data_IF_583771029956
#
_entry.id   IF_583771029956
#
_cell.length_a   1.000
_cell.length_b   1.000
_cell.length_c   1.000
_cell.angle_alpha   90.00
_cell.angle_beta   90.00
_cell.angle_gamma   90.00
#
_symmetry.space_group_name_H-M   'P 1'
#
loop_
_entity.id
_entity.type
_entity.pdbx_description
1 polymer ?
#
# COMPACT_ATOMS: atom_id res chain seq x y z
N UNK A 1 1.97 -0.79 8.25
CA UNK A 1 0.55 -1.82 7.79
C UNK A 1 -0.02 -2.27 8.71
N UNK A 2 -1.72 -2.40 8.54
CA UNK A 2 -2.51 -3.46 9.36
C UNK A 2 -3.45 -4.23 9.09
N UNK A 3 -3.79 -4.88 10.04
CA UNK A 3 -4.86 -6.33 9.85
C UNK A 3 -6.39 -5.53 10.05
N UNK A 4 -7.58 -5.87 9.72
CA UNK A 4 -9.05 -6.09 10.03
C UNK A 4 -9.85 -6.95 9.81
N UNK A 5 -11.00 -7.15 10.10
CA UNK A 5 -11.88 -8.05 10.00
C UNK A 5 -12.39 -8.68 8.52
N UNK A 6 -11.44 -7.49 8.02
CA UNK A 6 -11.98 -8.00 5.67
C UNK A 6 -10.28 -7.93 5.52
N UNK A 7 -9.52 -8.32 6.21
CA UNK A 7 -8.20 -8.54 5.43
C UNK A 7 -7.23 -7.95 6.07
N UNK A 8 -6.02 -7.99 5.45
CA UNK A 8 -4.71 -7.40 5.53
C UNK A 8 -4.14 -6.62 4.30
N UNK A 9 -3.34 -5.93 5.06
CA UNK A 9 -2.61 -4.48 3.63
C UNK A 9 -1.33 -5.27 3.91
N UNK A 10 -0.62 -4.97 3.01
CA UNK A 10 0.86 -5.19 2.44
C UNK A 10 1.08 -3.94 1.97
N UNK A 11 2.55 -4.07 2.20
CA UNK A 11 3.51 -3.06 1.45
C UNK A 11 3.95 -3.49 0.39
N UNK A 12 3.96 -3.58 -0.74
CA UNK A 12 5.80 -4.02 -1.34
C UNK A 12 6.09 -3.01 -2.08
N UNK A 13 7.53 -3.09 -2.06
CA UNK A 13 8.37 -1.95 -2.45
C UNK A 13 9.32 -2.91 -4.04
N UNK A 14 9.11 -2.35 -4.89
CA UNK A 14 10.17 -3.24 -6.01
C UNK A 14 11.72 -2.46 -5.69
N UNK A 15 12.23 -3.01 -6.26
CA UNK A 15 13.92 -2.61 -6.60
C UNK A 15 13.94 -1.37 -6.61
N UNK A 16 13.46 -0.83 -7.83
CA UNK A 16 13.73 0.28 -8.31
C UNK A 16 12.78 1.71 -6.86
N UNK A 17 13.61 2.69 -6.83
CA UNK A 17 13.12 3.84 -5.82
C UNK A 17 11.64 4.53 -6.36
N UNK A 18 11.11 4.76 -6.14
CA UNK A 18 9.59 5.40 -6.38
C UNK A 18 8.89 4.32 -6.52
N UNK A 19 9.26 3.05 -6.89
CA UNK A 19 8.11 1.97 -7.68
C UNK A 19 7.75 1.20 -5.72
N UNK A 20 6.06 1.18 -5.66
CA UNK A 20 5.64 0.30 -4.48
C UNK A 20 3.90 0.05 -4.77
N UNK A 21 3.36 -0.69 -4.17
CA UNK A 21 2.56 -0.63 -3.88
C UNK A 21 1.58 -1.30 -2.75
N UNK A 22 0.32 -0.93 -2.33
CA UNK A 22 -0.21 -1.36 -1.07
C UNK A 22 -1.26 -2.48 -1.67
N UNK A 23 -1.22 -3.80 -1.38
CA UNK A 23 -2.02 -4.85 -1.64
C UNK A 23 -2.96 -4.98 -0.81
N UNK A 24 -4.15 -4.91 -0.73
CA UNK A 24 -5.38 -5.46 0.40
C UNK A 24 -5.61 -6.59 -0.35
N UNK A 25 -5.54 -7.34 1.00
CA UNK A 25 -5.84 -9.05 0.67
C UNK A 25 -6.79 -9.26 1.66
N UNK A 26 -7.72 -10.24 1.11
CA UNK A 26 -9.21 -10.68 2.21
C UNK A 26 -8.30 -11.84 3.15
N UNK A 27 -9.01 -12.71 3.69
CA UNK A 27 -9.14 -13.49 4.75
C UNK A 27 -9.01 -14.71 4.28
N UNK A 28 -8.90 -15.03 2.71
CA UNK A 28 -9.21 -16.29 2.18
C UNK A 28 -7.01 -16.28 1.29
N UNK A 29 -6.74 -15.28 1.15
CA UNK A 29 -5.75 -14.68 1.13
C UNK A 29 -5.03 -14.49 -0.24
N UNK A 30 -6.54 -14.37 -1.16
CA UNK A 30 -7.06 -13.49 -2.65
C UNK A 30 -6.48 -12.22 -2.25
N UNK A 31 -6.10 -11.51 -3.40
CA UNK A 31 -5.66 -9.75 -3.80
C UNK A 31 -7.02 -9.21 -3.63
N UNK A 32 -7.45 -8.63 -3.40
CA UNK A 32 -8.29 -7.83 -3.63
C UNK A 32 -8.38 -6.43 -4.87
N UNK A 33 -7.46 -5.52 -4.19
CA UNK A 33 -6.94 -4.14 -4.52
C UNK A 33 -5.49 -3.77 -4.22
N UNK A 34 -5.41 -3.28 -4.96
CA UNK A 34 -3.72 -2.77 -5.60
C UNK A 34 -3.98 -1.18 -5.64
N UNK A 35 -3.06 -0.60 -4.65
CA UNK A 35 -3.26 0.52 -4.59
C UNK A 35 -2.08 1.39 -4.90
N UNK A 36 -1.35 2.02 -5.68
CA UNK A 36 -0.18 2.60 -5.96
C UNK A 36 -0.05 3.34 -4.94
N UNK A 37 1.65 3.33 -4.69
CA UNK A 37 1.88 4.05 -3.21
C UNK A 37 1.87 5.51 -3.41
N UNK A 38 2.46 6.10 -5.04
CA UNK A 38 1.90 7.37 -5.50
C UNK A 38 0.45 8.23 -4.56
N UNK A 39 -0.83 6.81 -4.12
CA UNK A 39 -1.82 7.66 -3.75
C UNK A 39 -2.88 6.97 -2.98
N UNK A 40 -1.94 6.03 -2.30
CA UNK A 40 -2.02 5.38 -1.40
C UNK A 40 -1.54 6.03 0.45
N UNK A 41 -1.71 6.99 0.30
CA UNK A 41 -1.03 7.90 1.24
C UNK A 41 -2.38 7.89 2.44
N UNK A 42 -3.49 7.55 2.36
CA UNK A 42 -4.57 7.39 3.30
C UNK A 42 -4.86 5.75 3.83
N UNK A 43 -4.14 5.26 3.10
CA UNK A 43 -4.48 3.74 3.56
C UNK A 43 -3.23 3.64 5.11
N UNK A 44 -3.73 3.20 6.21
CA UNK A 44 -2.95 2.67 7.00
C UNK A 44 -1.67 3.47 7.37
N UNK A 45 -1.14 4.65 7.00
CA UNK A 45 -0.73 5.36 7.17
C UNK A 45 0.06 6.07 6.12
N UNK A 46 -0.12 5.44 4.78
CA UNK A 46 0.54 5.41 3.58
C UNK A 46 1.78 4.47 3.82
N UNK A 47 2.57 4.93 2.16
CA UNK A 47 3.97 3.56 1.77
C UNK A 47 4.97 4.40 2.83
N UNK A 48 5.58 3.10 3.53
CA UNK A 48 6.53 3.41 4.46
C UNK A 48 8.07 3.04 3.74
N UNK A 49 7.94 2.36 2.87
CA UNK A 49 9.12 1.82 1.99
C UNK A 49 9.29 2.68 0.81
N UNK A 50 7.88 2.96 0.15
CA UNK A 50 8.00 3.87 -1.04
C UNK A 50 7.42 5.03 -0.78
N UNK A 51 8.04 5.86 -0.25
CA UNK A 51 7.38 7.18 0.35
C UNK A 51 6.56 7.92 -1.06
N UNK A 52 5.42 8.49 -0.76
CA UNK A 52 4.57 9.03 -2.32
C UNK A 52 5.36 10.29 -2.54
N UNK A 53 5.17 11.10 -3.39
CA UNK A 53 5.95 11.70 -3.86
C UNK A 53 5.77 12.97 -2.75
N UNK A 54 5.85 14.02 -2.50
CA UNK A 54 5.41 15.46 -2.02
C UNK A 54 4.43 15.86 -2.69
N UNK A 55 3.17 15.80 -2.22
CA UNK A 55 1.89 16.79 -3.06
C UNK A 55 2.50 17.69 -2.42
N UNK A 56 2.93 18.63 -3.31
CA UNK A 56 3.47 19.96 -4.03
C UNK A 56 1.93 20.86 -3.92
N UNK A 57 1.46 21.51 -2.75
CA UNK A 57 0.05 21.98 -3.29
C UNK A 57 -0.02 22.93 -4.36
#
# INVERSE_FOLDING_TARGET
MGQNANGRFYEAKCAAEGEGYIARINTEGVTQQIYPCATAQRIGGGCRFTPAPALTE
#
